data_IF_566253791081
#
_entry.id   IF_566253791081
#
_cell.length_a   1.000
_cell.length_b   1.000
_cell.length_c   1.000
_cell.angle_alpha   90.00
_cell.angle_beta   90.00
_cell.angle_gamma   90.00
#
_symmetry.space_group_name_H-M   'P 1'
#
loop_
_entity.id
_entity.type
_entity.pdbx_description
1 polymer ?
#
# COMPACT_ATOMS: atom_id res chain seq x y z
N UNK A 1 10.87 1.38 -21.55
CA UNK A 1 10.34 2.27 -20.30
C UNK A 1 11.59 3.26 -19.80
N UNK A 2 10.52 4.18 -19.09
CA UNK A 2 11.56 5.66 -18.83
C UNK A 2 11.93 4.85 -16.85
N UNK A 3 13.12 5.05 -16.83
CA UNK A 3 13.64 5.54 -15.21
C UNK A 3 13.01 6.16 -14.53
N UNK A 4 13.09 6.17 -13.25
CA UNK A 4 12.16 6.96 -12.07
C UNK A 4 13.88 7.40 -11.45
N UNK A 5 13.68 8.91 -11.36
CA UNK A 5 14.93 9.15 -10.59
C UNK A 5 14.29 9.44 -9.29
N UNK A 6 15.22 8.87 -8.28
CA UNK A 6 15.33 9.10 -7.07
C UNK A 6 15.02 9.77 -6.19
N UNK A 7 15.05 11.08 -7.13
CA UNK A 7 14.11 12.28 -6.58
C UNK A 7 12.51 12.60 -6.65
N UNK A 8 12.30 11.89 -7.38
CA UNK A 8 11.02 11.77 -7.41
C UNK A 8 10.27 11.11 -6.85
N UNK A 9 11.25 10.45 -5.22
CA UNK A 9 10.49 9.98 -4.47
C UNK A 9 10.70 10.43 -3.32
N UNK A 10 9.24 10.67 -2.45
CA UNK A 10 9.22 11.00 -1.66
C UNK A 10 8.94 10.62 -0.17
N UNK A 11 9.73 10.85 0.80
CA UNK A 11 9.53 10.66 2.24
C UNK A 11 8.84 10.45 2.94
N UNK A 12 7.64 9.65 3.00
CA UNK A 12 6.05 10.11 4.00
C UNK A 12 6.20 10.31 5.31
N UNK A 13 7.67 9.30 6.05
CA UNK A 13 7.67 9.45 7.24
C UNK A 13 7.97 11.11 7.98
N UNK A 14 8.03 12.30 6.72
CA UNK A 14 8.22 13.70 7.01
C UNK A 14 7.37 14.32 7.18
N UNK A 15 6.10 13.73 6.78
CA UNK A 15 4.95 13.98 6.59
C UNK A 15 3.65 14.36 7.95
N UNK A 16 4.55 13.24 9.12
CA UNK A 16 4.03 12.87 9.85
C UNK A 16 3.40 13.50 11.09
N UNK A 17 3.91 14.49 11.61
CA UNK A 17 3.73 15.83 11.87
C UNK A 17 2.98 17.10 11.38
N UNK A 18 3.52 17.16 10.07
CA UNK A 18 2.70 17.75 9.40
C UNK A 18 1.20 17.70 8.46
N UNK A 19 1.29 16.33 8.15
CA UNK A 19 -0.01 15.87 8.19
C UNK A 19 -1.25 14.88 8.97
N UNK A 20 -2.54 14.75 8.82
CA UNK A 20 -3.30 14.21 10.13
C UNK A 20 -2.88 12.50 9.00
N UNK A 21 -1.41 12.03 9.16
CA UNK A 21 -0.92 11.04 8.29
C UNK A 21 -0.11 9.74 9.72
N UNK A 22 0.01 8.70 9.81
CA UNK A 22 1.09 8.18 10.30
C UNK A 22 1.62 6.71 9.46
N UNK A 23 2.96 6.58 9.65
CA UNK A 23 3.45 5.36 9.17
C UNK A 23 3.69 4.35 10.24
N UNK A 24 3.12 3.13 9.67
CA UNK A 24 3.54 1.79 9.91
C UNK A 24 3.82 0.70 8.95
N UNK A 25 5.14 1.00 8.86
CA UNK A 25 5.60 0.66 7.65
C UNK A 25 5.67 -1.11 8.17
N UNK A 26 4.64 -1.83 8.13
CA UNK A 26 4.53 -3.58 8.31
C UNK A 26 5.31 -4.30 8.37
N UNK A 27 5.94 -4.28 6.74
CA UNK A 27 7.31 -5.15 6.93
C UNK A 27 8.39 -5.04 6.88
N UNK A 28 8.99 -4.02 7.83
CA UNK A 28 9.78 -3.33 8.69
C UNK A 28 9.90 -4.04 9.62
N UNK A 29 8.92 -4.72 10.34
CA UNK A 29 8.79 -5.32 11.53
C UNK A 29 8.57 -6.65 11.64
N UNK A 30 9.43 -7.60 11.51
CA UNK A 30 9.22 -9.00 12.17
C UNK A 30 7.98 -9.10 12.50
N UNK A 31 7.82 -9.01 14.17
CA UNK A 31 7.35 -9.21 14.92
C UNK A 31 5.73 -8.27 15.08
N UNK A 32 5.57 -7.96 13.96
CA UNK A 32 3.93 -6.65 13.39
C UNK A 32 2.71 -7.82 13.69
N UNK A 33 1.78 -7.40 14.53
CA UNK A 33 1.19 -8.97 14.50
C UNK A 33 0.46 -8.54 12.73
N UNK A 34 0.52 -7.60 12.14
CA UNK A 34 -0.64 -7.76 10.66
C UNK A 34 1.26 -7.80 9.31
N UNK A 35 2.17 -8.12 9.80
CA UNK A 35 3.22 -8.91 8.85
C UNK A 35 3.12 -10.23 9.08
N UNK A 36 2.37 -10.82 7.69
CA UNK A 36 1.50 -12.11 7.30
C UNK A 36 3.19 -13.16 7.34
N UNK A 37 4.25 -12.42 6.47
CA UNK A 37 4.93 -13.18 6.30
C UNK A 37 6.32 -13.67 7.74
N UNK A 38 6.23 -12.98 8.62
CA UNK A 38 6.61 -13.31 9.83
C UNK A 38 8.12 -13.35 9.90
N UNK A 39 8.44 -12.32 8.99
CA UNK A 39 9.93 -12.12 8.97
C UNK A 39 9.77 -10.40 8.48
N UNK A 40 11.12 -9.72 8.96
CA UNK A 40 11.43 -8.33 8.43
C UNK A 40 12.05 -8.51 7.26
N UNK A 41 10.91 -8.22 5.90
CA UNK A 41 11.28 -7.90 4.66
C UNK A 41 12.43 -6.77 4.40
N UNK A 42 11.81 -5.55 4.56
CA UNK A 42 12.96 -4.74 4.81
C UNK A 42 13.70 -4.62 5.87
N UNK A 43 14.90 -3.74 5.40
CA UNK A 43 15.42 -3.31 6.65
C UNK A 43 15.29 -2.07 7.97
N UNK A 44 15.78 -2.62 8.79
CA UNK A 44 15.58 -1.59 10.07
C UNK A 44 15.96 -0.04 9.56
N UNK A 45 14.96 0.79 9.97
CA UNK A 45 15.10 1.85 9.95
C UNK A 45 14.86 2.41 8.26
N UNK A 46 14.04 1.37 7.62
CA UNK A 46 13.43 1.60 6.15
C UNK A 46 12.61 2.63 6.22
N UNK A 47 12.08 3.53 5.36
CA UNK A 47 11.48 5.01 5.46
C UNK A 47 10.29 4.58 4.32
N UNK A 48 9.14 5.01 4.90
CA UNK A 48 7.80 4.87 3.44
C UNK A 48 8.34 5.33 2.58
N UNK A 49 8.44 5.47 1.06
CA UNK A 49 8.54 6.31 -0.42
C UNK A 49 7.72 6.08 -1.39
N UNK A 50 7.11 7.01 -1.48
CA UNK A 50 6.24 7.36 -3.04
C UNK A 50 6.77 7.91 -3.57
N UNK A 51 6.11 8.00 -5.30
CA UNK A 51 6.57 8.57 -6.18
C UNK A 51 5.70 9.99 -6.00
N UNK A 52 6.16 11.07 -6.05
CA UNK A 52 5.79 12.21 -5.57
C UNK A 52 4.68 12.98 -5.97
N UNK A 53 4.09 12.08 -7.24
CA UNK A 53 2.38 12.65 -7.29
C UNK A 53 1.59 11.77 -6.72
N UNK A 54 1.89 10.68 -6.39
CA UNK A 54 0.94 10.08 -5.20
C UNK A 54 1.10 10.37 -4.01
N UNK A 55 2.47 10.98 -3.33
CA UNK A 55 3.01 11.29 -2.28
C UNK A 55 2.11 12.37 -2.05
N UNK A 56 1.64 13.90 -2.97
CA UNK A 56 0.80 14.70 -2.86
C UNK A 56 -0.43 13.95 -2.79
N UNK A 57 -0.93 13.15 -3.28
CA UNK A 57 -2.56 12.54 -3.33
C UNK A 57 -2.78 11.84 -1.84
N UNK A 58 -1.72 11.08 -1.44
CA UNK A 58 -2.03 10.79 -0.35
C UNK A 58 -1.56 11.58 1.19
N UNK A 59 -1.40 12.49 1.08
CA UNK A 59 -1.23 14.18 2.19
C UNK A 59 -2.73 14.37 1.48
N UNK A 60 -3.53 15.07 0.95
CA UNK A 60 -4.60 15.76 0.53
C UNK A 60 -6.10 14.27 1.03
N UNK A 61 -5.67 13.08 0.79
CA UNK A 61 -6.38 12.18 1.23
C UNK A 61 -6.05 12.26 2.91
N UNK A 62 -5.04 12.08 3.53
CA UNK A 62 -4.74 12.37 5.05
C UNK A 62 -6.02 13.59 5.33
N UNK A 63 -5.76 14.68 4.68
CA UNK A 63 -6.34 16.14 5.05
C UNK A 63 -7.94 15.68 5.04
N UNK A 64 -8.38 15.25 3.98
CA UNK A 64 -9.49 15.27 3.45
C UNK A 64 -10.34 14.05 4.61
N UNK A 65 -9.71 13.03 5.19
CA UNK A 65 -10.33 11.80 5.92
C UNK A 65 -10.37 12.63 7.66
N UNK A 66 -9.30 13.10 8.01
CA UNK A 66 -9.38 13.78 9.14
C UNK A 66 -10.52 14.93 9.22
N UNK A 67 -10.97 16.22 7.92
CA UNK A 67 -11.62 17.37 8.14
C UNK A 67 -12.99 16.75 8.26
N UNK A 68 -13.12 15.47 7.28
CA UNK A 68 -14.92 14.67 6.98
C UNK A 68 -15.13 13.98 8.32
N UNK A 69 -14.04 12.97 9.12
CA UNK A 69 -14.80 11.75 9.67
C UNK A 69 -13.60 11.84 11.10
N UNK A 70 -12.65 12.75 11.36
CA UNK A 70 -11.87 12.39 12.47
C UNK A 70 -11.19 11.42 12.06
N UNK A 71 -10.43 10.94 10.61
CA UNK A 71 -9.82 9.75 10.48
C UNK A 71 -8.26 10.05 10.38
N UNK A 72 -7.35 9.70 10.80
CA UNK A 72 -6.15 9.86 10.69
C UNK A 72 -5.56 8.46 9.55
N UNK A 73 -5.12 8.78 8.67
CA UNK A 73 -4.41 7.97 7.77
C UNK A 73 -3.48 7.57 8.00
N UNK A 74 -3.42 5.84 7.82
CA UNK A 74 -2.41 5.06 8.54
C UNK A 74 -1.76 4.19 7.39
N UNK A 75 -0.01 4.65 7.07
CA UNK A 75 0.42 4.25 5.65
C UNK A 75 1.59 3.13 6.33
N UNK A 76 0.71 1.73 5.31
CA UNK A 76 1.02 0.30 5.57
C UNK A 76 2.51 -0.06 4.95
N UNK A 77 2.02 0.13 3.86
CA UNK A 77 3.38 0.12 2.75
C UNK A 77 3.34 1.21 1.62
N UNK A 78 4.48 1.00 0.94
CA UNK A 78 4.78 2.16 -0.23
C UNK A 78 5.54 1.93 -1.35
N UNK A 79 7.02 1.59 -1.80
CA UNK A 79 7.99 1.23 -2.34
C UNK A 79 8.40 0.02 -1.71
N UNK A 80 8.12 -1.34 -2.85
CA UNK A 80 8.75 -2.42 -2.92
C UNK A 80 9.61 -2.58 -4.11
N UNK A 81 10.71 -2.50 -3.36
CA UNK A 81 12.02 -2.70 -4.95
C UNK A 81 11.58 -4.32 -5.04
N UNK A 82 12.19 -4.79 -6.17
CA UNK A 82 12.18 -5.50 -6.71
C UNK A 82 12.63 -6.71 -6.21
N UNK A 83 14.18 -6.20 -5.47
CA UNK A 83 14.76 -7.13 -4.03
C UNK A 83 13.66 -7.43 -3.02
N UNK A 84 12.82 -6.84 -2.57
CA UNK A 84 11.99 -6.69 -1.76
C UNK A 84 10.83 -7.64 -1.92
N UNK A 85 10.75 -7.59 -3.50
CA UNK A 85 9.45 -8.56 -3.62
C UNK A 85 9.94 -10.07 -4.15
N UNK A 86 11.36 -9.89 -4.41
CA UNK A 86 11.80 -11.10 -4.52
C UNK A 86 12.59 -11.80 -3.16
N UNK A 87 12.89 -10.95 -1.90
CA UNK A 87 12.66 -11.66 -0.73
C UNK A 87 10.98 -12.04 0.11
N UNK A 88 9.74 -11.68 -0.82
CA UNK A 88 9.03 -11.98 -0.16
C UNK A 88 8.78 -13.38 -0.72
N UNK A 89 8.55 -13.55 -2.18
CA UNK A 89 8.87 -14.82 -2.68
C UNK A 89 9.13 -15.62 -1.81
N UNK A 90 10.08 -15.52 -1.09
CA UNK A 90 11.26 -16.64 -1.14
C UNK A 90 10.47 -16.57 0.93
N UNK A 91 9.67 -15.85 1.27
CA UNK A 91 9.30 -16.08 2.39
C UNK A 91 8.87 -17.77 2.57
N UNK A 92 8.38 -18.42 3.76
CA UNK A 92 8.13 -19.51 3.96
C UNK A 92 6.56 -20.06 3.81
N UNK A 93 5.65 -18.83 4.23
CA UNK A 93 4.01 -18.61 3.78
C UNK A 93 4.21 -18.65 2.14
N UNK A 94 4.64 -18.17 1.38
CA UNK A 94 5.17 -17.61 -0.30
C UNK A 94 5.09 -19.38 -0.64
N UNK A 95 6.22 -19.63 -0.61
CA UNK A 95 6.72 -20.90 -0.99
C UNK A 95 5.87 -21.67 -0.60
N UNK A 96 4.99 -21.91 0.35
CA UNK A 96 4.15 -22.71 0.60
C UNK A 96 2.63 -22.79 -0.36
N UNK A 97 2.79 -21.62 -0.46
CA UNK A 97 1.43 -21.07 -1.47
C UNK A 97 1.92 -20.45 -2.63
N UNK A 98 2.71 -21.06 -3.81
CA UNK A 98 3.00 -20.74 -4.99
C UNK A 98 2.08 -20.50 -5.97
N UNK A 99 0.62 -20.60 -5.97
CA UNK A 99 -0.47 -20.18 -7.01
C UNK A 99 -0.84 -18.81 -6.46
N UNK A 100 -0.35 -17.99 -5.52
CA UNK A 100 -0.38 -16.90 -5.15
C UNK A 100 0.27 -15.97 -5.89
N UNK A 101 1.20 -16.19 -6.47
CA UNK A 101 1.53 -15.55 -7.80
C UNK A 101 1.19 -16.04 -9.56
N UNK A 102 0.28 -17.01 -9.11
CA UNK A 102 -0.42 -17.04 -10.79
C UNK A 102 -1.75 -16.78 -10.84
N UNK A 103 -1.74 -16.43 -12.14
CA UNK A 103 -2.97 -15.50 -12.21
C UNK A 103 -4.19 -16.65 -12.42
N UNK A 104 -5.55 -15.82 -11.65
CA UNK A 104 -5.47 -15.02 -10.80
C UNK A 104 -4.67 -14.25 -9.82
N UNK A 105 -4.03 -13.79 -9.64
CA UNK A 105 -2.69 -13.14 -8.39
C UNK A 105 -3.00 -12.62 -7.09
N UNK A 106 -2.40 -13.12 -6.08
CA UNK A 106 -2.85 -12.40 -5.01
C UNK A 106 -1.74 -11.46 -4.35
N UNK A 107 -0.40 -12.34 -5.37
CA UNK A 107 0.75 -11.28 -5.34
C UNK A 107 1.43 -10.98 -6.49
N UNK A 108 1.96 -9.94 -6.95
CA UNK A 108 2.38 -9.43 -8.04
C UNK A 108 4.02 -10.32 -7.98
N UNK A 109 4.40 -10.63 -8.95
CA UNK A 109 6.07 -11.21 -8.79
C UNK A 109 6.52 -10.10 -8.94
N UNK A 110 7.85 -10.10 -9.11
CA UNK A 110 9.53 -9.13 -9.04
C UNK A 110 9.17 -8.37 -10.03
N UNK A 111 9.05 -6.98 -10.09
CA UNK A 111 8.77 -6.08 -10.76
C UNK A 111 7.78 -6.05 -11.63
N UNK A 112 6.59 -6.42 -11.17
CA UNK A 112 5.10 -5.64 -11.82
C UNK A 112 4.16 -5.35 -10.06
N UNK A 113 3.12 -4.62 -10.54
CA UNK A 113 2.72 -3.76 -9.87
C UNK A 113 3.61 -2.54 -10.13
N UNK A 114 2.61 -1.77 -8.52
CA UNK A 114 2.68 -0.30 -8.96
C UNK A 114 3.98 0.18 -7.51
N UNK A 115 3.98 -1.05 -6.61
CA UNK A 115 5.00 -0.91 -5.56
C UNK A 115 6.16 -0.68 -6.15
N UNK A 116 6.78 -1.92 -7.51
CA UNK A 116 8.02 -1.56 -6.81
C UNK A 116 8.68 0.03 -8.35
N UNK A 117 8.07 0.72 -8.08
CA UNK A 117 7.70 2.33 -8.90
C UNK A 117 7.49 3.29 -8.02
N UNK A 118 7.03 2.67 -6.67
CA UNK A 118 6.75 3.82 -5.68
C UNK A 118 5.20 4.36 -6.11
N UNK A 119 4.76 3.80 -7.16
CA UNK A 119 3.42 4.29 -7.45
C UNK A 119 2.14 3.70 -6.83
N UNK A 120 2.50 2.97 -6.00
CA UNK A 120 1.30 2.14 -4.96
C UNK A 120 1.34 2.31 -3.43
N UNK A 121 0.31 2.64 -3.04
CA UNK A 121 0.12 2.59 -1.48
C UNK A 121 -0.97 1.53 -0.77
N UNK A 122 -0.34 1.04 -0.08
CA UNK A 122 -1.10 0.07 1.13
C UNK A 122 -1.57 1.33 2.15
N UNK A 123 -2.79 0.87 2.12
CA UNK A 123 -3.28 2.37 3.96
C UNK A 123 -4.46 1.26 4.63
N UNK A 124 -4.35 1.79 5.70
CA UNK A 124 -5.43 1.54 6.78
C UNK A 124 -6.13 3.09 7.27
N UNK A 125 -6.88 3.27 8.54
CA UNK A 125 -7.28 4.45 9.02
C UNK A 125 -7.63 4.10 11.08
N UNK A 126 -7.50 4.85 11.32
CA UNK A 126 -7.63 4.99 12.80
C UNK A 126 -8.69 6.35 13.03
N UNK A 127 -9.29 6.19 14.22
CA UNK A 127 -10.17 7.30 14.37
C UNK A 127 -9.48 8.09 15.38
N UNK A 128 -9.37 9.73 15.60
CA UNK A 128 -8.96 10.18 16.19
C UNK A 128 -9.61 10.55 17.64
N UNK A 129 -11.11 10.23 17.71
CA UNK A 129 -11.98 10.61 18.89
C UNK A 129 -11.96 9.02 19.76
N UNK A 130 -12.07 7.96 18.88
CA UNK A 130 -12.45 7.27 19.37
C UNK A 130 -10.80 5.92 20.11
N UNK A 131 -9.82 6.43 19.23
CA UNK A 131 -8.29 5.98 19.38
C UNK A 131 -8.60 4.34 18.25
N UNK A 132 -9.94 3.74 18.00
CA UNK A 132 -9.84 2.73 17.56
C UNK A 132 -9.55 2.73 16.00
N UNK A 133 -8.92 1.52 15.40
CA UNK A 133 -8.90 1.18 13.89
C UNK A 133 -10.49 1.20 13.22
N UNK A 134 -10.36 2.01 12.00
CA UNK A 134 -11.20 1.84 11.15
C UNK A 134 -12.26 0.62 10.49
N UNK A 135 -13.03 0.14 10.97
CA UNK A 135 -13.26 -1.35 10.59
C UNK A 135 -13.73 -1.27 8.64
N UNK A 136 -12.66 -1.93 8.00
CA UNK A 136 -12.79 -2.04 6.67
C UNK A 136 -13.29 -3.61 6.69
N UNK A 137 -13.79 -4.44 7.52
CA UNK A 137 -14.71 -5.90 7.16
C UNK A 137 -13.44 -6.83 7.43
N UNK A 138 -11.88 -6.30 6.77
CA UNK A 138 -10.88 -7.15 6.89
C UNK A 138 -9.40 -6.98 7.50
N UNK A 139 -8.57 -7.43 8.28
CA UNK A 139 -7.18 -7.42 8.13
C UNK A 139 -6.56 -6.42 6.60
N UNK A 140 -5.49 -5.39 7.19
CA UNK A 140 -4.15 -5.34 6.24
C UNK A 140 -3.81 -6.73 5.90
N UNK A 141 -3.59 -7.27 4.56
CA UNK A 141 -3.08 -8.06 3.94
C UNK A 141 -3.94 -9.57 4.02
N UNK A 142 -4.99 -9.21 4.48
CA UNK A 142 -5.98 -10.88 4.76
C UNK A 142 -6.28 -11.33 3.02
N UNK A 143 -5.10 -12.16 3.15
CA UNK A 143 -5.67 -13.24 1.83
C UNK A 143 -6.59 -14.30 2.01
N UNK A 144 -7.70 -14.80 1.18
CA UNK A 144 -8.38 -15.72 1.04
C UNK A 144 -7.54 -17.11 1.18
N UNK A 145 -7.22 -17.67 2.25
CA UNK A 145 -6.86 -19.44 2.23
C UNK A 145 -7.94 -20.10 0.78
N UNK A 146 -9.16 -20.38 1.10
CA UNK A 146 -9.89 -20.49 0.29
C UNK A 146 -10.53 -19.88 -0.87
N UNK A 147 -10.35 -19.54 -2.14
CA UNK A 147 -10.64 -18.78 -3.17
C UNK A 147 -11.80 -19.10 -3.49
N UNK A 148 -12.42 -20.31 -3.17
CA UNK A 148 -14.31 -20.91 -3.37
C UNK A 148 -14.81 -20.15 -2.83
N UNK A 149 -14.43 -19.47 -1.56
CA UNK A 149 -15.56 -18.59 -0.62
C UNK A 149 -15.47 -17.05 -1.17
N UNK A 150 -14.53 -16.30 -1.71
CA UNK A 150 -14.52 -15.57 -2.52
C UNK A 150 -13.79 -14.73 -1.67
N UNK A 151 -13.31 -13.31 -2.40
CA UNK A 151 -12.18 -12.75 -1.68
C UNK A 151 -13.07 -11.16 -0.52
N UNK A 152 -13.61 -11.39 0.97
CA UNK A 152 -13.62 -10.22 1.70
C UNK A 152 -13.17 -9.30 1.83
N UNK A 153 -11.68 -8.99 1.10
CA UNK A 153 -11.22 -7.52 1.13
C UNK A 153 -11.10 -6.96 0.05
N UNK A 154 -11.59 -7.57 -1.11
CA UNK A 154 -12.47 -7.08 -2.69
C UNK A 154 -13.63 -5.98 -2.31
N UNK A 155 -13.49 -5.11 -3.23
CA UNK A 155 -14.18 -3.65 -2.87
C UNK A 155 -15.69 -3.86 -3.29
N UNK A 156 -15.94 -4.77 -4.29
CA UNK A 156 -17.38 -5.07 -4.64
C UNK A 156 -18.05 -6.23 -3.71
N UNK A 157 -16.94 -6.70 -2.72
CA UNK A 157 -17.71 -7.85 -2.02
C UNK A 157 -18.48 -7.38 -0.57
N UNK A 158 -19.52 -7.83 -1.42
CA UNK A 158 -21.07 -7.40 -0.29
C UNK A 158 -21.40 -7.76 0.77
N UNK A 159 -20.69 -9.01 0.91
CA UNK A 159 -20.91 -9.89 2.39
C UNK A 159 -20.48 -9.75 3.70
N UNK A 160 -20.85 -7.90 3.94
CA UNK A 160 -20.01 -7.15 5.02
C UNK A 160 -21.35 -6.32 5.51
N UNK A 161 -21.20 -5.88 6.91
CA UNK A 161 -22.03 -4.52 7.44
C UNK A 161 -22.09 -3.64 6.74
N UNK A 162 -23.48 -2.95 6.48
CA UNK A 162 -23.00 -1.46 6.04
C UNK A 162 -22.47 -0.78 6.43
N UNK A 163 -21.76 -0.32 7.47
CA UNK A 163 -20.53 0.37 8.38
C UNK A 163 -19.42 0.22 7.68
N UNK A 164 -19.06 -1.47 7.45
CA UNK A 164 -17.82 -1.23 6.93
C UNK A 164 -17.80 -0.76 5.32
N UNK A 165 -19.04 -1.19 4.54
CA UNK A 165 -19.23 -0.86 2.98
C UNK A 165 -19.08 0.67 3.25
N UNK A 166 -19.58 1.50 3.77
CA UNK A 166 -20.00 3.17 4.01
C UNK A 166 -18.43 3.38 3.94
N UNK A 167 -17.49 2.60 5.19
CA UNK A 167 -15.94 2.77 5.53
C UNK A 167 -14.69 2.91 4.52
N UNK A 168 -15.37 1.45 3.74
CA UNK A 168 -14.55 1.44 2.51
C UNK A 168 -14.87 3.12 1.24
N UNK A 169 -15.82 2.75 1.07
CA UNK A 169 -16.68 3.76 0.20
C UNK A 169 -15.58 5.43 0.59
N UNK A 170 -15.37 5.75 1.75
CA UNK A 170 -15.67 6.84 2.23
C UNK A 170 -13.94 6.89 1.74
N UNK A 171 -12.99 5.87 2.39
CA UNK A 171 -11.64 5.69 1.70
C UNK A 171 -11.68 6.50 0.69
N UNK A 172 -12.28 5.35 -0.57
CA UNK A 172 -12.07 5.08 -1.89
C UNK A 172 -12.41 6.31 -2.69
N UNK A 173 -13.09 7.39 -2.31
CA UNK A 173 -13.72 8.69 -2.06
C UNK A 173 -13.01 9.73 -1.93
N UNK A 174 -12.20 9.43 -1.02
CA UNK A 174 -11.11 10.64 -0.77
C UNK A 174 -9.80 10.45 -1.59
N UNK A 175 -9.71 9.45 -2.05
CA UNK A 175 -8.33 9.12 -3.02
C UNK A 175 -8.98 9.69 -4.26
N UNK A 176 -9.75 9.10 -5.07
CA UNK A 176 -10.65 9.41 -6.06
C UNK A 176 -10.64 10.89 -6.10
N UNK A 177 -11.24 11.78 -4.93
CA UNK A 177 -11.44 13.08 -5.25
C UNK A 177 -9.87 14.04 -4.72
N UNK A 178 -8.98 13.09 -4.26
CA UNK A 178 -7.58 13.74 -4.37
C UNK A 178 -6.36 13.75 -5.29
N UNK A 179 -7.25 12.43 -6.25
CA UNK A 179 -6.56 12.10 -7.55
C UNK A 179 -7.34 13.06 -8.42
N UNK A 180 -8.43 13.68 -8.42
CA UNK A 180 -8.85 14.65 -9.27
C UNK A 180 -8.28 16.04 -8.87
N UNK A 181 -7.99 16.61 -8.04
CA UNK A 181 -7.52 17.77 -7.61
C UNK A 181 -6.08 17.51 -8.17
N UNK A 182 -5.33 16.56 -8.33
CA UNK A 182 -3.88 16.27 -8.73
C UNK A 182 -3.85 16.14 -9.90
N UNK A 183 -5.06 15.85 -10.86
CA UNK A 183 -5.01 15.72 -11.68
C UNK A 183 -4.38 14.54 -12.52
N UNK A 184 -4.22 13.39 -11.62
CA UNK A 184 -3.03 12.06 -11.44
C UNK A 184 -4.26 11.02 -11.62
N UNK A 185 -4.74 10.51 -12.88
CA UNK A 185 -5.29 9.17 -12.72
C UNK A 185 -4.83 7.96 -11.85
N UNK A 186 -5.49 8.10 -10.65
CA UNK A 186 -5.44 6.64 -10.07
C UNK A 186 -6.59 5.35 -10.04
N UNK A 187 -6.34 4.03 -9.83
CA UNK A 187 -6.64 3.16 -9.34
C UNK A 187 -6.92 2.56 -8.52
N UNK A 188 -8.10 2.62 -7.71
CA UNK A 188 -8.48 1.64 -6.53
C UNK A 188 -8.51 0.37 -6.98
N UNK A 189 -7.33 -0.59 -6.30
CA UNK A 189 -7.09 -2.35 -6.99
C UNK A 189 -8.35 -3.04 -6.18
N UNK A 190 -8.91 -3.29 -7.52
CA UNK A 190 -10.36 -4.47 -6.94
C UNK A 190 -10.26 -5.37 -6.40
N UNK A 191 -9.23 -5.95 -5.98
CA UNK A 191 -9.41 -7.20 -5.27
C UNK A 191 -9.13 -6.89 -3.52
N UNK A 192 -8.49 -5.40 -3.40
CA UNK A 192 -7.75 -4.98 -2.08
C UNK A 192 -8.39 -3.59 -1.57
N UNK A 193 -9.56 -3.47 -0.62
CA UNK A 193 -9.59 -2.43 -0.12
C UNK A 193 -8.67 -1.03 0.30
N UNK A 194 -7.46 -1.84 0.73
CA UNK A 194 -6.46 -1.12 1.14
C UNK A 194 -5.34 -0.45 -0.04
N UNK A 195 -5.48 -1.17 -1.15
CA UNK A 195 -4.12 -0.52 -2.29
C UNK A 195 -4.77 0.35 -2.86
N UNK A 196 -4.11 1.84 -3.40
CA UNK A 196 -4.68 2.59 -4.23
C UNK A 196 -3.28 3.03 -4.80
N UNK A 197 -3.59 3.21 -6.40
CA UNK A 197 -2.36 2.94 -7.26
C UNK A 197 -2.27 3.72 -8.31
N UNK A 198 -1.49 4.39 -8.79
CA UNK A 198 -1.52 4.63 -10.36
C UNK A 198 -2.02 3.48 -11.44
N UNK A 199 -2.76 3.99 -12.52
CA UNK A 199 -3.15 2.73 -13.74
C UNK A 199 -2.31 2.07 -14.05
N UNK A 200 -2.60 0.79 -14.56
CA UNK A 200 -1.41 -0.16 -15.23
C UNK A 200 -1.40 1.21 -16.70
N UNK A 201 -1.65 1.16 -17.11
CA UNK A 201 -1.26 2.52 -18.31
C UNK A 201 0.10 3.02 -17.76
N UNK A 202 -0.20 3.85 -16.70
CA UNK A 202 0.81 4.97 -16.47
C UNK A 202 2.47 3.90 -15.64
N UNK A 203 1.47 2.92 -15.10
CA UNK A 203 2.76 2.10 -14.07
C UNK A 203 3.32 1.31 -15.73
N UNK A 204 2.88 0.91 -16.57
CA UNK A 204 3.60 0.01 -17.90
C UNK A 204 5.00 1.26 -18.38
N UNK A 205 4.53 2.49 -18.50
CA UNK A 205 5.86 3.47 -18.65
C UNK A 205 6.88 3.30 -18.25
N UNK A 206 7.11 3.22 -17.04
CA UNK A 206 8.41 3.17 -15.96
C UNK A 206 8.75 1.74 -15.72
N UNK A 207 10.10 1.72 -15.47
CA UNK A 207 10.95 0.41 -15.34
C UNK A 207 10.44 0.15 -13.68
N UNK A 208 10.57 -0.95 -13.26
CA UNK A 208 10.79 -1.17 -11.29
C UNK A 208 12.07 -1.08 -11.15
N UNK A 209 12.63 -0.37 -10.13
CA UNK A 209 13.58 -0.49 -9.34
C UNK A 209 13.65 -1.37 -8.49
N UNK A 210 15.07 -1.98 -8.48
CA UNK A 210 15.36 -2.56 -6.91
C UNK A 210 16.28 -1.93 -6.03
N UNK A 211 16.55 -2.64 -5.17
CA UNK A 211 17.71 -1.29 -4.33
C UNK A 211 18.93 -1.16 -4.90
N UNK A 212 19.41 -1.58 -6.21
CA UNK A 212 20.61 -1.23 -6.41
C UNK A 212 20.54 0.08 -7.46
N UNK A 213 19.40 0.57 -7.41
CA UNK A 213 18.97 1.87 -8.78
C UNK A 213 18.81 3.06 -7.35
N UNK A 214 18.79 2.74 -6.27
CA UNK A 214 18.62 3.31 -4.94
C UNK A 214 19.50 4.17 -4.17
N UNK A 215 19.75 5.81 -4.07
CA UNK A 215 20.63 5.49 -2.66
C UNK A 215 20.39 4.81 -1.42
N UNK A 216 21.78 4.65 -0.79
CA UNK A 216 21.83 3.93 0.31
C UNK A 216 20.01 3.86 1.29
N UNK A 217 20.07 5.25 1.43
CA UNK A 217 18.78 5.53 2.64
C UNK A 217 17.88 5.45 2.10
N UNK A 218 17.78 4.96 0.78
CA UNK A 218 16.27 4.72 0.30
C UNK A 218 15.93 3.33 0.56
N UNK A 219 16.83 2.17 0.20
CA UNK A 219 17.06 1.04 -0.16
C UNK A 219 16.00 0.21 0.76
N UNK A 220 15.47 -0.42 0.71
CA UNK A 220 14.65 -1.02 0.98
C UNK A 220 14.74 -2.04 1.94
N UNK A 221 15.62 -3.61 1.62
CA UNK A 221 16.44 -4.22 2.09
C UNK A 221 17.69 -4.48 2.81
N UNK A 222 18.38 -3.65 2.23
CA UNK A 222 19.94 -3.69 2.43
C UNK A 222 20.17 -1.96 2.24
N UNK A 223 21.64 -2.20 3.02
CA UNK A 223 22.13 -0.99 3.25
C UNK A 223 23.30 -0.67 2.17
#
# INVERSE_FOLDING_TARGET
MRSIDPNDLVCMNDFEESHPLVVDLVYAKEKHPENMFKEAIYRSGAKLWLHKGLAEIVKNVSTYLYESYGWKLMLKDGLRTTTAQTKIMHTKICQKHPEWFIAPRLFSPPGAGGHPRGMAVDVDAFNTETEYMIDFGTAFDALPEDRSKGNPAARNYTGLGDTVIRNRRSLEKAFLHASEKEGIEITPLPTEWWDFRYTEEHIAQYAPLSDEDLPPEMRMTSL
#
